data_IF_467781274383
#
_entry.id   IF_467781274383
#
_cell.length_a   1.000
_cell.length_b   1.000
_cell.length_c   1.000
_cell.angle_alpha   90.00
_cell.angle_beta   90.00
_cell.angle_gamma   90.00
#
_symmetry.space_group_name_H-M   'P 1'
#
loop_
_entity.id
_entity.type
_entity.pdbx_description
1 polymer ?
#
# COMPACT_ATOMS: atom_id res chain seq x y z
N UNK A 1 -17.18 -0.97 -5.51
CA UNK A 1 -16.91 -1.82 -6.73
C UNK A 1 -17.52 -0.96 -8.51
N UNK A 2 -16.76 -0.90 -9.08
CA UNK A 2 -16.75 0.04 -10.69
C UNK A 2 -16.54 -1.27 -11.48
N UNK A 3 -17.52 -1.36 -12.47
CA UNK A 3 -17.34 -2.07 -13.82
C UNK A 3 -17.03 -1.67 -15.19
N UNK A 4 -15.87 -1.54 -15.75
CA UNK A 4 -15.63 -1.37 -16.94
C UNK A 4 -16.01 -1.61 -17.92
N UNK A 5 -17.07 -0.86 -18.35
CA UNK A 5 -17.98 -0.92 -19.55
C UNK A 5 -19.27 -0.53 -18.85
N UNK A 6 -19.84 -0.11 -18.11
CA UNK A 6 -20.93 -0.07 -17.79
C UNK A 6 -21.23 1.49 -17.56
N UNK A 7 -22.57 1.98 -18.05
CA UNK A 7 -22.66 3.19 -17.98
C UNK A 7 -23.18 3.50 -16.07
N UNK A 8 -23.31 2.08 -15.76
CA UNK A 8 -24.14 2.73 -13.72
C UNK A 8 -23.31 1.80 -12.98
N UNK A 9 -23.41 2.29 -12.08
CA UNK A 9 -22.94 1.55 -10.91
C UNK A 9 -23.78 0.15 -10.40
N UNK A 10 -22.81 -1.17 -10.23
CA UNK A 10 -24.06 -2.01 -9.61
C UNK A 10 -25.00 -1.87 -8.39
N UNK A 11 -26.20 -2.00 -8.68
CA UNK A 11 -27.34 -2.25 -7.65
C UNK A 11 -26.69 -3.19 -6.52
N UNK A 12 -26.30 -2.37 -5.05
CA UNK A 12 -25.99 -2.72 -4.27
C UNK A 12 -26.81 -3.87 -3.55
N UNK A 13 -26.36 -5.12 -3.34
CA UNK A 13 -26.92 -5.80 -1.90
C UNK A 13 -26.49 -5.43 -0.83
N UNK A 14 -27.07 -6.01 0.46
CA UNK A 14 -26.74 -4.76 1.90
C UNK A 14 -25.31 -4.40 2.12
N UNK A 15 -25.44 -3.15 2.23
CA UNK A 15 -24.13 -2.61 2.04
C UNK A 15 -23.34 -2.54 3.28
N UNK A 16 -21.59 -3.00 2.76
CA UNK A 16 -20.89 -3.09 3.69
C UNK A 16 -20.55 -2.06 4.53
N UNK A 17 -20.69 -2.09 5.96
CA UNK A 17 -20.28 -1.12 6.83
C UNK A 17 -18.84 -0.14 6.47
N UNK A 18 -18.96 1.53 6.62
CA UNK A 18 -18.01 2.08 5.79
C UNK A 18 -16.56 1.90 6.55
N UNK A 19 -15.92 1.89 5.71
CA UNK A 19 -14.55 1.36 5.97
C UNK A 19 -13.05 2.28 5.08
N UNK A 20 -12.07 2.44 6.04
CA UNK A 20 -11.04 2.76 5.22
C UNK A 20 -9.74 2.07 5.59
N UNK A 21 -8.99 2.25 4.67
CA UNK A 21 -7.69 1.67 4.93
C UNK A 21 -7.79 -0.25 4.97
N UNK A 22 -8.80 -0.58 4.53
CA UNK A 22 -8.69 -1.65 4.55
C UNK A 22 -8.06 -2.61 3.31
N UNK A 23 -7.94 -3.95 2.85
CA UNK A 23 -7.43 -4.69 1.34
C UNK A 23 -8.54 -4.87 1.00
N UNK A 24 -8.58 -4.76 -0.44
CA UNK A 24 -9.18 -5.65 -1.67
C UNK A 24 -8.43 -6.42 -2.58
N UNK A 25 -8.53 -7.70 -2.05
CA UNK A 25 -7.35 -8.62 -3.21
C UNK A 25 -8.66 -9.60 -4.05
N UNK A 26 -8.10 -9.63 -5.01
CA UNK A 26 -8.80 -10.66 -6.07
C UNK A 26 -8.34 -12.00 -5.94
N UNK A 27 -9.27 -13.22 -5.91
CA UNK A 27 -8.97 -14.42 -5.56
C UNK A 27 -8.91 -15.25 -6.76
N UNK A 28 -8.25 -16.51 -7.32
CA UNK A 28 -7.89 -16.87 -8.48
C UNK A 28 -9.15 -17.24 -9.33
N UNK A 29 -10.76 -17.59 -8.67
CA UNK A 29 -11.67 -18.27 -8.79
C UNK A 29 -12.70 -16.71 -9.31
N UNK A 30 -12.01 -15.52 -9.25
CA UNK A 30 -12.35 -14.14 -9.66
C UNK A 30 -13.34 -13.60 -8.58
N UNK A 31 -13.46 -14.25 -7.44
CA UNK A 31 -13.85 -13.52 -5.92
C UNK A 31 -12.80 -12.56 -5.62
N UNK A 32 -13.21 -11.35 -4.64
CA UNK A 32 -12.40 -10.61 -3.87
C UNK A 32 -12.86 -10.68 -2.33
N UNK A 33 -11.30 -10.82 -1.89
CA UNK A 33 -11.13 -10.95 -0.59
C UNK A 33 -11.04 -8.85 -0.25
N UNK A 34 -12.04 -8.73 0.86
CA UNK A 34 -12.20 -7.47 1.30
C UNK A 34 -11.89 -7.70 2.75
N UNK A 35 -10.50 -7.31 3.04
CA UNK A 35 -9.97 -7.70 4.77
C UNK A 35 -9.94 -6.72 5.89
N UNK A 36 -10.72 -6.57 6.71
CA UNK A 36 -10.27 -5.35 8.02
C UNK A 36 -10.35 -3.95 7.81
N UNK A 37 -9.57 -3.20 7.92
CA UNK A 37 -9.55 -1.58 7.96
C UNK A 37 -10.48 -0.58 9.15
N UNK A 38 -10.40 0.42 9.05
CA UNK A 38 -10.97 0.76 10.52
C UNK A 38 -12.61 1.61 10.07
N UNK A 39 -13.29 1.18 10.43
CA UNK A 39 -15.05 1.34 10.81
C UNK A 39 -15.73 2.52 11.94
N UNK A 40 -15.22 2.42 12.94
CA UNK A 40 -15.39 3.12 13.83
C UNK A 40 -14.51 4.44 13.68
N UNK A 41 -15.04 5.75 13.53
CA UNK A 41 -14.31 6.51 13.83
C UNK A 41 -15.13 7.93 14.62
N UNK A 42 -14.47 8.24 15.28
CA UNK A 42 -15.03 8.81 16.60
C UNK A 42 -13.83 10.54 16.68
N UNK A 43 -14.62 11.84 17.23
CA UNK A 43 -13.74 13.17 17.02
C UNK A 43 -13.35 13.33 18.46
N UNK A 44 -12.51 13.94 18.47
CA UNK A 44 -11.30 13.43 19.76
C UNK A 44 -10.48 14.70 19.17
N UNK A 45 -10.20 15.48 21.02
CA UNK A 45 -9.13 16.39 20.87
C UNK A 45 -7.89 16.34 20.37
N UNK A 46 -7.08 16.65 19.47
CA UNK A 46 -5.88 16.59 19.52
C UNK A 46 -4.43 16.63 20.46
N UNK A 47 -3.99 15.81 20.46
CA UNK A 47 -2.84 15.66 21.40
C UNK A 47 -1.57 16.70 21.44
N UNK A 48 -1.45 16.85 22.29
CA UNK A 48 -0.54 18.43 22.37
C UNK A 48 1.07 18.01 21.85
N UNK A 49 1.43 16.65 21.14
CA UNK A 49 2.55 16.32 20.45
C UNK A 49 1.96 16.05 19.03
N UNK A 50 0.71 16.45 18.61
CA UNK A 50 0.41 16.14 17.19
C UNK A 50 -0.76 17.51 17.14
N UNK A 51 0.40 18.36 15.72
CA UNK A 51 -0.33 19.18 15.25
C UNK A 51 -1.39 19.16 14.43
N UNK A 52 -2.42 18.89 14.81
CA UNK A 52 -3.73 18.53 14.09
C UNK A 52 -4.61 20.02 14.40
N UNK A 53 -5.96 20.48 13.77
CA UNK A 53 -6.71 21.15 13.96
C UNK A 53 -8.10 20.57 13.91
N UNK A 54 -8.09 19.17 13.67
CA UNK A 54 -8.63 18.68 13.99
C UNK A 54 -8.70 16.89 14.12
N UNK A 55 -9.02 16.26 15.10
CA UNK A 55 -8.24 15.27 15.58
C UNK A 55 -9.87 14.03 15.56
N UNK A 56 -9.56 12.69 14.87
CA UNK A 56 -10.34 11.10 15.15
C UNK A 56 -9.30 10.49 15.67
N UNK A 57 -10.09 9.41 16.46
CA UNK A 57 -9.75 8.28 16.77
C UNK A 57 -10.27 6.98 15.87
N UNK A 58 -9.97 6.24 15.40
CA UNK A 58 -10.05 5.21 14.68
C UNK A 58 -10.26 4.01 14.53
N UNK A 59 -10.92 3.00 14.78
CA UNK A 59 -10.75 1.84 15.34
C UNK A 59 -10.73 0.60 14.45
N UNK A 60 -10.09 -0.25 14.25
CA UNK A 60 -10.27 -1.20 13.52
C UNK A 60 -11.24 -2.39 13.69
N UNK A 61 -11.61 -3.08 12.90
CA UNK A 61 -12.36 -4.26 12.47
C UNK A 61 -11.59 -5.34 12.07
N UNK A 62 -12.22 -6.51 12.29
CA UNK A 62 -11.45 -7.87 12.16
C UNK A 62 -12.82 -8.50 11.28
N UNK A 63 -13.65 -7.71 10.51
CA UNK A 63 -14.53 -8.40 9.43
C UNK A 63 -13.67 -8.59 8.13
N UNK A 64 -14.07 -9.36 7.84
CA UNK A 64 -13.48 -9.97 6.39
C UNK A 64 -15.16 -10.70 5.46
N UNK A 65 -14.72 -9.79 4.20
CA UNK A 65 -15.74 -10.50 3.15
C UNK A 65 -15.61 -11.07 1.78
N UNK A 66 -16.07 -12.00 1.46
CA UNK A 66 -15.63 -12.20 -0.08
C UNK A 66 -16.94 -11.90 -0.38
N UNK A 67 -16.55 -10.75 -2.14
CA UNK A 67 -17.22 -10.35 -2.70
C UNK A 67 -17.36 -11.11 -3.76
N UNK A 68 -18.49 -11.96 -4.31
CA UNK A 68 -19.04 -12.46 -5.35
C UNK A 68 -19.54 -11.37 -6.96
N UNK A 69 -18.73 -10.83 -7.67
CA UNK A 69 -18.83 -10.35 -8.72
C UNK A 69 -19.86 -10.89 -9.97
N UNK A 70 -19.97 -12.36 -9.76
CA UNK A 70 -21.29 -12.95 -10.54
C UNK A 70 -22.72 -12.41 -9.68
N UNK A 71 -23.02 -12.31 -8.41
CA UNK A 71 -24.26 -12.31 -8.16
C UNK A 71 -24.26 -11.18 -7.41
N UNK A 72 -23.32 -9.84 -7.06
CA UNK A 72 -22.64 -8.89 -6.36
C UNK A 72 -22.69 -8.46 -4.94
N UNK A 73 -22.81 -9.70 -4.51
CA UNK A 73 -23.30 -9.97 -3.09
C UNK A 73 -22.21 -9.98 -2.45
N UNK A 74 -21.97 -9.97 -1.00
CA UNK A 74 -20.81 -10.04 -0.07
C UNK A 74 -21.27 -11.02 1.03
N UNK A 75 -20.40 -12.29 0.71
CA UNK A 75 -20.61 -12.78 1.81
C UNK A 75 -19.43 -12.72 3.14
N UNK A 76 -19.94 -12.71 4.42
CA UNK A 76 -18.93 -12.57 5.63
C UNK A 76 -18.36 -13.95 5.75
N UNK A 77 -17.11 -13.82 5.71
CA UNK A 77 -15.87 -14.84 6.33
C UNK A 77 -16.25 -15.29 7.16
N UNK A 78 -16.55 -16.28 8.01
CA UNK A 78 -16.51 -17.16 9.12
C UNK A 78 -15.71 -16.84 10.17
N UNK A 79 -15.55 -16.71 11.27
CA UNK A 79 -14.75 -15.72 12.40
C UNK A 79 -14.00 -14.45 12.12
N UNK A 80 -13.59 -13.89 10.63
CA UNK A 80 -13.45 -12.90 10.74
C UNK A 80 -11.80 -13.04 10.42
N UNK A 81 -10.98 -11.74 10.43
CA UNK A 81 -9.25 -11.87 10.89
C UNK A 81 -9.59 -12.41 12.43
N UNK A 82 -8.30 -13.49 12.10
CA UNK A 82 -7.55 -13.15 14.08
C UNK A 82 -7.30 -12.32 14.83
N UNK A 83 -7.21 -11.45 13.82
CA UNK A 83 -6.83 -9.69 14.51
C UNK A 83 -7.31 -9.00 13.62
N UNK A 84 -8.38 -7.36 14.53
CA UNK A 84 -8.11 -6.34 14.18
C UNK A 84 -7.39 -5.15 13.62
N UNK A 85 -6.91 -5.18 12.28
CA UNK A 85 -6.65 -4.33 11.44
C UNK A 85 -6.84 -3.43 10.41
N UNK A 86 -6.42 -2.38 10.31
CA UNK A 86 -6.00 -1.45 9.48
C UNK A 86 -4.95 -0.69 9.00
N UNK A 87 -4.90 -0.24 7.79
CA UNK A 87 -3.39 -0.13 7.18
C UNK A 87 -2.54 -1.46 6.99
N UNK A 88 -3.30 -2.43 6.67
CA UNK A 88 -2.09 -3.30 6.74
C UNK A 88 -1.81 -3.29 5.00
N UNK A 89 -1.66 -4.46 4.25
CA UNK A 89 -1.07 -5.14 3.12
C UNK A 89 -2.00 -6.77 3.14
N UNK A 90 -2.15 -6.85 1.80
CA UNK A 90 -2.92 -8.33 1.90
C UNK A 90 -2.47 -8.22 0.36
N UNK A 91 -1.82 -9.45 0.43
CA UNK A 91 -0.90 -10.07 -1.00
C UNK A 91 -1.25 -11.48 -1.36
N UNK A 92 -1.69 -11.98 -2.58
CA UNK A 92 -1.93 -12.91 -2.74
C UNK A 92 -0.93 -13.96 -3.58
N UNK A 93 -0.45 -15.19 -2.62
CA UNK A 93 0.73 -15.90 -3.21
C UNK A 93 0.27 -16.91 -4.36
N UNK A 94 0.71 -17.87 -4.98
CA UNK A 94 1.06 -17.98 -6.24
C UNK A 94 -0.17 -19.79 -6.10
N UNK A 95 -0.37 -19.98 -4.53
CA UNK A 95 -1.48 -20.97 -4.78
C UNK A 95 -2.65 -20.80 -4.36
N UNK A 96 -2.91 -19.57 -4.21
CA UNK A 96 -4.04 -18.93 -3.70
C UNK A 96 -4.65 -18.30 -2.62
N UNK A 97 -3.55 -18.18 -1.99
CA UNK A 97 -3.54 -18.07 -0.22
C UNK A 97 -3.45 -16.61 0.00
N UNK A 98 -3.80 -15.78 0.82
CA UNK A 98 -3.85 -14.58 0.88
C UNK A 98 -3.12 -13.97 2.18
N UNK A 99 -2.19 -13.71 2.43
CA UNK A 99 -1.13 -13.10 3.89
C UNK A 99 -1.62 -11.86 3.95
N UNK A 100 -2.07 -11.33 5.02
CA UNK A 100 -2.52 -9.98 5.65
C UNK A 100 -1.59 -9.92 6.65
N UNK A 101 -1.09 -8.72 6.45
CA UNK A 101 0.60 -8.29 7.26
C UNK A 101 0.32 -6.90 7.76
N UNK A 102 0.85 -6.59 9.19
CA UNK A 102 0.88 -5.56 10.05
C UNK A 102 -0.34 -5.05 10.36
N UNK A 103 -0.75 -3.61 10.06
CA UNK A 103 -1.42 -2.80 9.90
C UNK A 103 -1.69 -2.23 11.32
N UNK A 104 -2.68 -1.90 12.20
CA UNK A 104 -2.75 -0.99 13.37
C UNK A 104 -4.05 -1.94 14.26
N UNK A 105 -4.38 -1.63 15.11
CA UNK A 105 -6.20 -1.60 16.10
C UNK A 105 -6.93 -0.32 16.11
N UNK A 106 -5.55 0.46 16.14
CA UNK A 106 -6.06 1.94 16.84
C UNK A 106 -5.46 3.09 15.47
N UNK A 107 -5.79 4.23 14.98
CA UNK A 107 -5.02 5.50 14.28
C UNK A 107 -5.53 6.76 14.98
N UNK A 108 -4.78 7.43 14.85
CA UNK A 108 -4.99 9.26 15.07
C UNK A 108 -4.59 9.36 13.98
N UNK A 109 -6.45 9.98 13.15
CA UNK A 109 -6.16 10.98 12.07
C UNK A 109 -6.26 12.43 12.41
N UNK A 110 -5.26 13.16 12.31
CA UNK A 110 -5.28 14.19 12.50
C UNK A 110 -5.46 15.11 10.91
N UNK A 111 -6.29 16.38 11.18
CA UNK A 111 -6.29 17.23 9.80
C UNK A 111 -5.55 18.43 10.23
N UNK A 112 -4.57 18.69 9.52
CA UNK A 112 -3.62 19.50 9.43
C UNK A 112 -3.79 20.38 8.57
N UNK A 113 -3.87 21.80 8.59
CA UNK A 113 -4.10 23.23 8.35
C UNK A 113 -2.67 23.80 7.81
N UNK A 114 -2.42 23.50 6.42
CA UNK A 114 -1.41 23.67 5.66
C UNK A 114 -1.09 25.01 5.11
N UNK A 115 -0.54 26.33 5.92
CA UNK A 115 -0.57 27.70 5.34
C UNK A 115 -0.96 27.91 4.18
N UNK A 116 -1.23 29.13 4.02
CA UNK A 116 -1.46 29.89 2.87
C UNK A 116 -0.03 29.84 1.77
N UNK A 117 -0.09 29.99 0.51
CA UNK A 117 -0.99 30.71 -0.43
C UNK A 117 -2.33 29.66 -0.84
N UNK A 118 -2.09 28.31 -0.59
CA UNK A 118 -3.50 27.88 -1.03
C UNK A 118 -4.14 26.89 0.54
N UNK A 119 -5.07 27.48 0.79
CA UNK A 119 -6.30 26.85 2.13
C UNK A 119 -6.02 25.29 1.99
N UNK A 120 -4.78 24.58 2.24
CA UNK A 120 -4.32 23.69 1.95
C UNK A 120 -4.63 22.14 3.44
N UNK A 121 -5.23 21.08 3.55
CA UNK A 121 -5.42 20.73 4.13
C UNK A 121 -4.98 18.99 3.99
N UNK A 122 -3.98 18.89 5.13
CA UNK A 122 -2.99 17.50 5.05
C UNK A 122 -3.92 16.46 5.91
N UNK A 123 -4.05 15.52 5.63
CA UNK A 123 -4.48 14.15 6.85
C UNK A 123 -3.07 13.68 7.36
N UNK A 124 -2.88 13.14 8.42
CA UNK A 124 -1.65 12.36 8.61
C UNK A 124 -2.95 11.13 9.68
N UNK A 125 -1.91 10.30 9.25
CA UNK A 125 -2.67 9.18 9.93
C UNK A 125 -1.34 8.47 10.88
N UNK A 126 -1.58 8.76 12.05
CA UNK A 126 -0.73 7.60 13.32
C UNK A 126 -1.25 6.27 13.72
N UNK A 127 -0.46 5.12 13.78
CA UNK A 127 -0.92 3.98 14.97
C UNK A 127 -0.66 4.18 16.13
N UNK A 128 -1.93 5.10 16.87
CA UNK A 128 -1.21 5.17 17.92
C UNK A 128 -2.86 4.88 18.96
N UNK A 129 -2.68 3.97 20.22
CA UNK A 129 -3.47 4.26 21.45
C UNK A 129 -4.21 5.63 21.65
N UNK A 130 -4.90 5.77 22.40
CA UNK A 130 -5.62 7.05 23.58
C UNK A 130 -4.32 7.27 24.67
N UNK A 131 -3.18 6.48 24.71
CA UNK A 131 -2.44 6.94 25.73
C UNK A 131 -0.90 7.04 25.10
N UNK A 132 -1.26 7.39 23.61
CA UNK A 132 -0.14 7.65 22.92
C UNK A 132 0.73 6.69 22.48
N UNK A 133 0.55 5.48 22.80
CA UNK A 133 1.43 4.30 22.46
C UNK A 133 1.75 3.52 20.50
N UNK A 134 2.36 3.41 19.87
CA UNK A 134 2.44 2.27 18.57
C UNK A 134 1.56 1.59 18.96
N UNK A 135 0.98 1.32 18.03
CA UNK A 135 -0.55 0.21 18.24
C UNK A 135 -0.61 -0.87 16.68
N UNK A 136 1.15 -0.80 16.46
CA UNK A 136 1.08 -1.07 14.86
C UNK A 136 1.49 -2.67 15.35
N UNK A 137 0.63 -3.81 14.22
CA UNK A 137 1.08 -5.20 14.31
C UNK A 137 2.30 -5.56 14.04
N UNK A 138 2.39 -6.70 14.89
CA UNK A 138 4.31 -7.53 14.20
C UNK A 138 3.71 -8.77 14.09
N UNK A 139 2.77 -8.61 13.44
CA UNK A 139 2.06 -10.16 13.25
C UNK A 139 1.41 -10.24 11.48
N UNK A 140 1.44 -11.50 10.83
CA UNK A 140 0.47 -11.56 9.90
C UNK A 140 -0.47 -13.24 9.91
N UNK A 141 -1.59 -13.08 9.09
CA UNK A 141 -2.46 -14.19 9.04
C UNK A 141 -2.70 -14.37 7.80
N UNK A 142 -2.84 -15.70 7.21
CA UNK A 142 -3.22 -15.73 5.95
C UNK A 142 -4.68 -16.60 5.90
N UNK A 143 -5.48 -16.07 4.94
CA UNK A 143 -6.28 -16.28 4.68
C UNK A 143 -6.38 -17.59 3.56
N UNK A 144 -6.88 -18.56 3.66
CA UNK A 144 -7.00 -19.63 2.84
C UNK A 144 -8.78 -19.91 1.83
N UNK A 145 -8.67 -19.54 0.64
CA UNK A 145 -9.34 -19.31 0.02
C UNK A 145 -11.00 -20.04 -0.41
N UNK A 146 -9.88 -21.64 -0.38
CA UNK A 146 -10.87 -22.81 -0.16
C UNK A 146 -11.20 -23.65 1.35
N UNK A 147 -10.50 -22.92 2.79
CA UNK A 147 -10.95 -23.62 3.80
C UNK A 147 -12.62 -23.14 4.11
N UNK A 148 -13.54 -24.36 4.07
CA UNK A 148 -14.55 -24.19 4.44
C UNK A 148 -14.96 -25.75 6.07
N UNK A 149 -15.82 -24.94 6.44
CA UNK A 149 -15.56 -26.17 7.82
C UNK A 149 -17.06 -27.08 7.89
N UNK A 150 -17.50 -27.21 6.95
CA UNK A 150 -18.53 -28.39 6.29
C UNK A 150 -18.25 -29.77 6.50
N UNK A 151 -17.50 -30.03 7.83
CA UNK A 151 -17.63 -31.42 8.00
C UNK A 151 -19.17 -32.39 7.66
N UNK A 152 -18.57 -32.72 6.72
CA UNK A 152 -19.66 -33.70 6.45
C UNK A 152 -21.26 -34.22 5.58
N UNK A 153 -21.69 -33.18 5.84
CA UNK A 153 -22.76 -33.37 4.74
C UNK A 153 -23.36 -31.18 4.39
N UNK A 154 -22.90 -31.07 3.28
CA UNK A 154 -23.46 -30.36 2.07
C UNK A 154 -25.23 -31.34 1.99
N UNK A 155 -25.66 -30.72 2.93
CA UNK A 155 -27.04 -31.07 3.39
C UNK A 155 -28.38 -30.05 2.51
N UNK A 156 -28.31 -29.33 1.98
CA UNK A 156 -29.13 -28.01 1.07
C UNK A 156 -28.42 -28.29 -0.18
N UNK A 157 -27.71 -28.57 -0.81
CA UNK A 157 -26.29 -29.20 -2.25
C UNK A 157 -26.53 -26.97 -2.51
N UNK A 158 -26.69 -25.94 -2.07
CA UNK A 158 -26.71 -24.78 -2.47
C UNK A 158 -25.05 -24.26 -2.69
N UNK A 159 -24.01 -25.23 -2.60
CA UNK A 159 -22.70 -24.50 -3.40
C UNK A 159 -22.37 -23.14 -2.36
N UNK A 160 -22.17 -23.34 -1.74
CA UNK A 160 -21.91 -21.85 -0.41
C UNK A 160 -20.26 -20.81 -1.39
N UNK A 161 -21.02 -19.98 -1.65
CA UNK A 161 -20.21 -18.89 -2.05
C UNK A 161 -19.17 -18.05 -1.16
N UNK A 162 -19.69 -18.46 0.27
CA UNK A 162 -18.80 -18.43 1.47
C UNK A 162 -17.83 -18.64 2.15
N UNK A 163 -16.77 -19.42 1.23
CA UNK A 163 -15.84 -20.44 0.99
C UNK A 163 -14.78 -19.22 1.35
N UNK A 164 -13.57 -20.12 1.98
CA UNK A 164 -12.70 -18.97 2.84
C UNK A 164 -12.45 -18.94 4.21
N UNK A 165 -11.45 -19.23 4.81
CA UNK A 165 -11.02 -18.68 6.42
C UNK A 165 -9.69 -18.43 7.09
N UNK A 166 -9.80 -17.89 8.01
CA UNK A 166 -8.43 -17.39 9.01
C UNK A 166 -8.29 -18.37 9.60
N UNK A 167 -6.81 -18.65 9.91
CA UNK A 167 -6.62 -20.39 10.66
C UNK A 167 -6.20 -21.12 10.41
N UNK A 168 -6.30 -22.29 11.21
CA UNK A 168 -5.63 -23.61 10.88
C UNK A 168 -7.06 -24.10 10.47
N UNK A 169 -7.17 -24.61 9.21
CA UNK A 169 -8.34 -25.72 9.06
C UNK A 169 -9.15 -26.58 9.00
N UNK A 170 -7.91 -27.31 10.20
CA UNK A 170 -8.26 -28.52 10.84
C UNK A 170 -8.65 -27.90 12.04
N UNK A 171 -8.04 -26.91 12.99
CA UNK A 171 -8.17 -27.18 14.85
C UNK A 171 -9.27 -25.44 14.98
N UNK A 172 -9.44 -24.52 13.81
CA UNK A 172 -10.24 -23.87 13.72
C UNK A 172 -9.41 -22.53 14.65
N UNK A 173 -8.55 -22.68 15.29
CA UNK A 173 -7.77 -21.76 16.45
C UNK A 173 -7.40 -20.55 15.43
N UNK A 174 -7.21 -19.39 15.90
CA UNK A 174 -6.44 -18.45 15.53
C UNK A 174 -5.07 -18.52 15.19
N UNK A 175 -4.21 -17.89 13.63
CA UNK A 175 -3.10 -18.24 13.74
C UNK A 175 -2.31 -17.19 13.62
N UNK A 176 -1.73 -16.04 14.19
CA UNK A 176 -0.80 -15.23 14.47
C UNK A 176 -0.03 -15.69 13.77
N UNK A 177 1.30 -14.95 13.23
CA UNK A 177 2.29 -15.36 12.33
C UNK A 177 3.35 -14.56 12.84
N UNK A 178 4.32 -14.52 13.68
CA UNK A 178 4.83 -13.22 14.48
C UNK A 178 5.65 -12.67 12.84
N UNK A 179 5.90 -11.44 12.76
CA UNK A 179 6.80 -10.52 12.15
C UNK A 179 8.02 -9.79 12.97
N UNK A 180 9.02 -9.75 12.34
CA UNK A 180 9.93 -9.33 13.43
C UNK A 180 9.72 -7.60 14.04
N UNK A 181 9.00 -7.14 12.93
CA UNK A 181 9.10 -5.47 13.24
C UNK A 181 7.38 -5.61 12.80
N UNK A 182 7.01 -4.42 13.95
CA UNK A 182 6.03 -3.56 13.66
C UNK A 182 5.35 -2.97 12.45
N UNK A 183 4.60 -2.74 11.32
CA UNK A 183 4.60 -2.23 10.53
C UNK A 183 3.06 -1.68 10.01
N UNK A 184 3.03 -0.60 9.93
CA UNK A 184 1.76 0.94 9.36
C UNK A 184 1.78 0.97 8.37
N UNK A 185 0.82 0.92 7.47
CA UNK A 185 1.03 1.69 5.91
C UNK A 185 2.60 1.27 5.60
N UNK A 186 3.17 0.39 5.31
CA UNK A 186 4.08 -0.40 5.15
C UNK A 186 3.85 -0.65 3.57
N UNK A 187 4.91 -0.95 2.71
CA UNK A 187 4.04 -1.90 1.29
C UNK A 187 4.72 -3.05 1.25
N UNK A 188 3.92 -3.63 0.14
CA UNK A 188 4.46 -5.73 0.20
C UNK A 188 4.33 -5.76 -1.14
N UNK A 189 4.94 -6.44 -1.86
CA UNK A 189 5.25 -7.19 -3.30
C UNK A 189 5.32 -8.58 -3.16
N UNK A 190 4.76 -9.20 -4.05
CA UNK A 190 5.26 -10.55 -4.21
C UNK A 190 6.92 -10.77 -4.93
N UNK A 191 7.16 -11.34 -3.91
CA UNK A 191 8.62 -12.17 -5.31
C UNK A 191 8.58 -12.88 -6.72
N UNK A 192 9.20 -12.17 -7.37
CA UNK A 192 8.91 -12.43 -8.59
C UNK A 192 9.39 -14.08 -9.19
N UNK A 193 10.62 -14.08 -8.21
CA UNK A 193 11.09 -15.36 -8.30
C UNK A 193 11.00 -16.57 -7.52
N UNK A 194 10.47 -16.44 -6.45
CA UNK A 194 9.72 -17.09 -5.92
C UNK A 194 8.31 -16.88 -5.19
N UNK A 195 6.84 -16.84 -5.40
CA UNK A 195 5.69 -16.36 -5.24
C UNK A 195 4.73 -17.27 -3.78
N UNK A 196 6.13 -17.93 -3.29
CA UNK A 196 5.53 -18.10 -1.96
C UNK A 196 5.89 -16.80 -0.74
N UNK A 197 6.84 -15.98 -1.51
CA UNK A 197 7.00 -14.81 -0.76
C UNK A 197 6.57 -13.67 -0.97
N UNK A 198 6.68 -12.67 -0.07
CA UNK A 198 6.21 -11.37 -0.16
C UNK A 198 7.37 -10.43 0.69
N UNK A 199 7.99 -9.64 0.10
CA UNK A 199 8.53 -8.88 0.68
C UNK A 199 7.70 -7.67 1.64
N UNK A 200 7.64 -7.59 2.50
CA UNK A 200 7.26 -6.23 3.83
C UNK A 200 8.38 -5.18 3.86
N UNK A 201 7.82 -4.09 3.53
CA UNK A 201 8.81 -2.94 3.44
C UNK A 201 8.62 -1.60 3.88
N UNK A 202 9.42 -0.92 5.04
CA UNK A 202 9.20 0.16 5.69
C UNK A 202 7.66 0.49 6.51
N UNK A 203 6.98 1.76 6.59
CA UNK A 203 6.01 1.99 7.26
C UNK A 203 6.38 2.83 8.41
N UNK A 204 5.44 3.55 8.72
CA UNK A 204 4.82 4.50 9.90
C UNK A 204 5.99 4.00 11.04
N UNK A 205 6.38 2.66 11.51
CA UNK A 205 6.92 2.52 13.02
C UNK A 205 8.00 1.85 12.46
N UNK A 206 8.01 1.01 11.49
CA UNK A 206 9.25 0.30 10.88
C UNK A 206 10.11 1.11 9.45
N UNK A 207 10.40 2.46 9.36
CA UNK A 207 10.52 3.03 8.24
C UNK A 207 11.56 2.56 7.52
N UNK A 208 12.57 1.83 8.56
CA UNK A 208 14.41 1.57 7.54
C UNK A 208 14.18 0.63 7.45
N UNK A 209 13.35 -0.39 7.77
CA UNK A 209 13.32 -2.12 7.98
C UNK A 209 12.65 -2.83 6.66
N UNK A 210 13.06 -3.58 6.09
CA UNK A 210 12.33 -4.65 5.50
C UNK A 210 12.20 -6.27 6.01
N UNK A 211 11.82 -6.87 5.61
CA UNK A 211 11.85 -8.16 5.66
C UNK A 211 10.88 -9.28 4.90
N UNK A 212 11.35 -10.46 4.75
CA UNK A 212 10.59 -11.29 3.56
C UNK A 212 9.97 -12.58 4.12
N UNK A 213 8.59 -12.26 4.18
CA UNK A 213 7.26 -13.29 4.91
C UNK A 213 7.66 -14.30 3.60
N UNK A 214 7.72 -15.67 4.23
CA UNK A 214 7.56 -17.25 3.54
C UNK A 214 6.28 -18.01 3.82
N UNK A 215 5.31 -17.82 2.82
CA UNK A 215 4.35 -19.05 3.37
C UNK A 215 4.33 -20.37 3.43
N UNK A 216 5.57 -20.98 2.58
CA UNK A 216 6.11 -22.02 2.45
C UNK A 216 7.59 -22.02 3.42
N UNK A 217 7.75 -21.54 4.24
CA UNK A 217 8.57 -21.66 5.00
C UNK A 217 9.07 -22.92 5.74
N UNK A 218 10.43 -23.66 5.81
CA UNK A 218 10.66 -25.10 6.47
C UNK A 218 10.33 -24.80 8.13
N UNK A 219 9.36 -25.19 8.65
CA UNK A 219 8.98 -25.32 10.23
C UNK A 219 7.51 -24.37 10.13
N UNK A 220 7.12 -23.87 8.97
CA UNK A 220 5.71 -22.95 9.06
C UNK A 220 6.00 -21.49 8.55
N UNK A 221 4.91 -21.45 8.04
CA UNK A 221 5.00 -19.42 7.63
C UNK A 221 5.48 -18.64 8.39
N UNK A 222 6.06 -17.91 7.78
CA UNK A 222 6.32 -16.47 8.44
C UNK A 222 7.53 -16.39 8.03
N UNK A 223 8.17 -15.05 8.59
CA UNK A 223 9.50 -13.79 8.30
C UNK A 223 10.72 -14.90 8.56
N UNK A 224 11.83 -14.51 7.66
CA UNK A 224 13.24 -15.13 8.11
C UNK A 224 13.62 -13.90 8.82
N UNK A 225 14.46 -14.21 10.13
CA UNK A 225 15.25 -13.37 10.91
C UNK A 225 15.89 -12.16 9.65
N UNK A 226 15.98 -10.96 10.29
CA UNK A 226 16.23 -9.99 9.53
C UNK A 226 17.65 -9.70 9.44
N UNK A 227 18.41 -10.12 10.26
CA UNK A 227 19.75 -9.83 10.30
C UNK A 227 20.41 -8.72 10.40
N UNK A 228 19.67 -7.21 10.78
CA UNK A 228 19.91 -6.01 10.12
C UNK A 228 19.61 -5.65 9.07
N UNK A 229 18.54 -6.41 7.87
CA UNK A 229 17.98 -6.10 6.64
C UNK A 229 17.64 -4.81 6.34
N UNK A 230 17.85 -3.16 5.75
CA UNK A 230 17.71 -1.89 5.99
C UNK A 230 17.30 -1.86 4.57
N UNK A 231 16.82 -0.64 4.65
CA UNK A 231 16.07 0.05 3.11
C UNK A 231 17.40 1.02 3.28
N UNK A 232 17.43 1.39 1.69
CA UNK A 232 18.50 2.64 1.85
C UNK A 232 18.32 4.28 2.63
N UNK A 233 16.93 4.41 2.84
CA UNK A 233 16.42 5.51 3.32
C UNK A 233 15.32 4.83 4.31
N UNK A 234 14.57 5.41 5.12
CA UNK A 234 13.29 5.37 6.08
C UNK A 234 12.43 5.96 5.08
N UNK A 235 11.37 4.62 4.91
CA UNK A 235 10.13 5.25 3.87
C UNK A 235 9.34 5.01 4.83
N UNK A 236 8.36 6.00 5.07
CA UNK A 236 7.30 5.74 5.58
C UNK A 236 5.74 5.80 4.59
N UNK A 237 4.77 4.80 4.61
CA UNK A 237 3.62 4.54 3.38
C UNK A 237 4.78 4.78 2.35
N UNK A 238 5.58 3.88 1.85
CA UNK A 238 5.71 3.38 0.41
C UNK A 238 4.65 2.79 0.03
N UNK A 239 5.08 2.22 -1.50
CA UNK A 239 4.64 1.27 -2.28
C UNK A 239 5.26 0.99 -3.04
N UNK A 240 4.94 -0.69 -3.21
CA UNK A 240 5.49 -1.49 -3.51
C UNK A 240 5.43 -2.41 -5.23
N UNK A 241 6.40 -3.02 -6.22
CA UNK A 241 5.64 -3.60 -6.93
C UNK A 241 6.94 -4.35 -7.77
N UNK A 242 6.72 -5.52 -8.04
CA UNK A 242 7.55 -6.17 -8.58
C UNK A 242 7.73 -6.18 -10.24
N UNK A 243 8.72 -6.46 -10.93
CA UNK A 243 9.09 -6.22 -12.07
C UNK A 243 9.93 -7.14 -12.51
N UNK A 244 10.01 -7.77 -13.89
CA UNK A 244 10.77 -8.33 -14.35
C UNK A 244 10.77 -9.95 -14.67
N UNK A 245 11.34 -10.71 -14.91
CA UNK A 245 11.52 -12.19 -14.77
C UNK A 245 12.84 -12.60 -14.81
N UNK A 246 12.95 -13.63 -14.18
CA UNK A 246 14.42 -14.67 -14.11
C UNK A 246 15.19 -13.52 -13.64
N UNK A 247 16.68 -13.53 -14.13
CA UNK A 247 17.90 -12.50 -13.90
C UNK A 247 17.61 -11.39 -13.65
N UNK A 248 16.46 -10.80 -13.45
CA UNK A 248 16.23 -9.25 -14.32
C UNK A 248 14.66 -9.19 -13.09
N UNK A 249 14.41 -10.37 -12.35
CA UNK A 249 13.44 -10.15 -11.33
C UNK A 249 13.95 -9.29 -10.52
N UNK A 250 13.18 -8.19 -9.85
CA UNK A 250 13.07 -7.24 -8.99
C UNK A 250 11.90 -6.61 -8.08
N UNK A 251 12.06 -6.17 -7.08
CA UNK A 251 10.60 -5.53 -6.24
C UNK A 251 11.20 -3.74 -5.84
N UNK A 252 11.04 -3.15 -6.78
CA UNK A 252 10.73 -1.26 -6.77
C UNK A 252 9.73 -1.12 -5.34
N UNK A 253 10.56 0.01 -4.79
CA UNK A 253 9.68 0.60 -3.66
C UNK A 253 9.73 2.15 -3.50
N UNK A 254 9.07 2.31 -3.75
CA UNK A 254 8.54 4.55 -4.53
C UNK A 254 8.22 4.95 -3.33
N UNK A 255 8.86 5.92 -2.91
CA UNK A 255 8.21 6.96 -1.80
C UNK A 255 8.66 6.64 -1.01
N UNK A 256 7.29 7.15 0.24
CA UNK A 256 7.41 7.33 1.33
C UNK A 256 8.59 7.89 2.31
N UNK A 257 9.51 8.69 1.37
CA UNK A 257 10.93 9.77 2.09
C UNK A 257 10.49 10.99 2.37
N UNK A 258 10.67 10.86 4.16
CA UNK A 258 9.96 12.32 4.57
C UNK A 258 11.19 13.40 3.84
N UNK A 259 12.64 13.21 3.97
CA UNK A 259 13.58 14.44 3.54
C UNK A 259 13.95 13.69 1.87
N UNK A 260 13.30 13.95 1.17
CA UNK A 260 13.53 13.75 -0.51
C UNK A 260 14.51 14.73 -0.58
N UNK A 261 16.18 14.77 -0.31
CA UNK A 261 17.19 15.76 -0.72
C UNK A 261 17.45 15.31 -2.23
N UNK A 262 16.99 14.50 -2.91
CA UNK A 262 17.52 14.27 -4.24
C UNK A 262 16.83 12.99 -5.00
N UNK A 263 17.04 12.50 -6.57
CA UNK A 263 16.77 11.85 -6.72
C UNK A 263 16.95 10.49 -6.61
N UNK A 264 17.82 10.10 -5.80
CA UNK A 264 18.81 9.29 -5.35
C UNK A 264 18.22 8.68 -4.34
N UNK A 265 17.06 9.24 -3.44
CA UNK A 265 16.47 8.44 -2.34
C UNK A 265 14.65 8.43 -2.89
N UNK A 266 14.18 8.53 -4.25
CA UNK A 266 13.03 7.91 -4.55
C UNK A 266 12.20 6.90 -4.23
N UNK A 267 13.56 6.03 -4.70
CA UNK A 267 13.29 4.62 -4.99
C UNK A 267 14.49 3.64 -4.16
N UNK A 268 13.68 2.70 -3.74
CA UNK A 268 14.59 1.28 -3.54
C UNK A 268 15.01 0.45 -4.53
N UNK A 269 15.28 -0.45 -4.45
CA UNK A 269 15.59 -1.85 -5.39
C UNK A 269 15.63 -3.22 -4.81
N UNK A 270 14.85 -3.93 -4.26
CA UNK A 270 15.17 -5.27 -3.67
C UNK A 270 15.41 -6.27 -4.78
N UNK A 271 16.46 -6.69 -4.97
CA UNK A 271 16.78 -8.08 -5.50
C UNK A 271 16.78 -9.19 -5.03
N UNK A 272 15.72 -10.49 -5.42
CA UNK A 272 16.19 -11.65 -4.78
C UNK A 272 17.33 -12.08 -4.84
N UNK A 273 17.82 -13.43 -3.93
CA UNK A 273 18.96 -14.33 -4.03
C UNK A 273 18.78 -15.57 -3.71
N UNK A 274 18.96 -16.20 -4.64
CA UNK A 274 18.69 -18.19 -4.69
C UNK A 274 19.38 -18.26 -3.04
N UNK A 275 20.11 -18.24 -2.70
CA UNK A 275 21.22 -18.45 -1.42
C UNK A 275 20.40 -17.54 -0.43
N UNK A 276 20.60 -16.51 -0.60
CA UNK A 276 19.92 -15.89 1.03
C UNK A 276 17.93 -15.44 0.29
N UNK A 277 17.30 -15.67 1.14
CA UNK A 277 16.17 -15.34 1.17
C UNK A 277 15.43 -13.59 1.37
N UNK A 278 16.29 -13.42 2.14
CA UNK A 278 16.20 -11.77 2.14
C UNK A 278 16.83 -11.35 0.92
N UNK A 279 17.40 -11.59 0.10
CA UNK A 279 17.61 -10.91 -0.67
C UNK A 279 18.31 -9.54 -0.13
N UNK A 280 18.85 -8.35 -1.65
CA UNK A 280 19.48 -7.40 -0.53
C UNK A 280 18.65 -6.38 -1.61
N UNK A 281 18.71 -4.94 -0.64
CA UNK A 281 18.43 -3.76 -0.75
C UNK A 281 19.61 -2.57 -1.25
N UNK A 282 19.24 -2.20 -2.30
CA UNK A 282 19.71 -1.27 -2.87
C UNK A 282 18.98 0.35 -3.60
N UNK A 283 19.49 1.62 -3.23
CA UNK A 283 19.18 2.68 -3.68
C UNK A 283 19.37 2.27 -5.49
N UNK A 284 17.71 2.66 -5.73
CA UNK A 284 17.53 3.04 -7.28
C UNK A 284 18.10 3.59 -8.16
N UNK A 285 19.36 4.22 -7.60
CA UNK A 285 20.15 5.43 -8.36
C UNK A 285 21.65 4.62 -8.33
N UNK A 286 21.58 3.24 -7.74
CA UNK A 286 23.10 2.38 -7.31
C UNK A 286 23.89 2.74 -9.05
N UNK A 287 24.99 2.61 -8.76
CA UNK A 287 25.38 2.81 -10.70
C UNK A 287 25.56 1.51 -11.05
N UNK A 288 25.76 0.53 -10.26
CA UNK A 288 25.89 -1.55 -10.25
C UNK A 288 24.52 -1.75 -11.23
N UNK A 289 23.40 -1.04 -10.59
CA UNK A 289 21.81 -1.70 -10.66
C UNK A 289 21.99 -0.87 -12.44
N UNK A 290 22.79 -0.28 -13.31
CA UNK A 290 22.08 0.41 -14.45
C UNK A 290 20.68 0.97 -14.74
N UNK A 291 20.28 1.49 -13.58
CA UNK A 291 18.65 2.00 -13.62
C UNK A 291 18.55 3.13 -13.85
N UNK A 292 17.95 3.75 -14.71
CA UNK A 292 17.25 5.15 -15.03
C UNK A 292 15.85 5.88 -14.53
N UNK A 293 16.07 7.02 -13.78
CA UNK A 293 14.94 7.27 -13.25
C UNK A 293 14.80 9.19 -14.22
N UNK A 294 13.73 9.37 -14.48
CA UNK A 294 13.31 10.63 -15.24
C UNK A 294 14.63 11.59 -14.89
N UNK A 295 14.76 12.22 -15.72
CA UNK A 295 15.79 13.56 -15.54
C UNK A 295 14.32 14.57 -14.84
N UNK A 296 14.68 15.72 -13.72
CA UNK A 296 14.14 16.44 -13.73
C UNK A 296 13.81 17.37 -15.03
N UNK A 297 12.67 17.98 -14.93
CA UNK A 297 12.35 19.15 -15.81
C UNK A 297 13.23 20.13 -16.32
N UNK A 298 13.94 20.24 -17.49
CA UNK A 298 15.18 20.95 -17.94
C UNK A 298 14.36 22.15 -18.20
N UNK A 299 14.42 23.22 -17.12
CA UNK A 299 14.04 25.03 -17.23
C UNK A 299 14.36 25.43 -15.67
N UNK A 300 15.10 24.36 -14.31
CA UNK A 300 15.42 25.46 -13.07
C UNK A 300 16.53 24.71 -12.94
N UNK A 301 17.28 25.76 -12.10
CA UNK A 301 18.86 25.39 -12.14
C UNK A 301 18.73 24.97 -10.37
N UNK A 302 17.89 24.07 -9.50
CA UNK A 302 17.52 24.13 -8.15
C UNK A 302 17.49 22.70 -8.65
N UNK A 303 18.11 22.02 -7.49
CA UNK A 303 17.73 20.44 -7.10
C UNK A 303 16.65 20.11 -6.05
N UNK A 304 15.49 19.88 -7.32
CA UNK A 304 13.98 19.89 -6.20
C UNK A 304 14.01 18.32 -6.35
N UNK A 305 13.62 17.43 -5.55
CA UNK A 305 12.79 16.25 -5.48
C UNK A 305 10.73 16.99 -5.53
N UNK A 306 11.22 16.39 -7.44
CA UNK A 306 9.85 16.56 -8.07
C UNK A 306 8.60 15.38 -7.54
N UNK A 307 9.07 14.55 -7.03
CA UNK A 307 8.67 13.12 -6.74
C UNK A 307 8.76 12.68 -5.00
N UNK A 308 8.93 13.71 -4.11
CA UNK A 308 8.34 12.90 -2.77
C UNK A 308 6.54 12.22 -2.68
N UNK A 309 6.65 11.11 -2.53
CA UNK A 309 5.38 10.39 -2.49
C UNK A 309 4.62 9.94 -1.36
N UNK A 310 3.64 10.38 -0.49
CA UNK A 310 3.29 9.44 0.20
C UNK A 310 2.13 8.02 -0.30
N UNK A 311 2.37 7.11 -0.27
CA UNK A 311 1.60 6.32 -0.95
C UNK A 311 1.19 6.02 -1.97
N UNK A 312 2.42 6.57 -3.12
CA UNK A 312 1.80 6.28 -4.58
C UNK A 312 1.34 4.96 -4.92
N UNK A 313 0.59 5.43 -6.18
CA UNK A 313 -0.27 4.10 -6.11
C UNK A 313 0.59 3.96 -7.74
N UNK A 314 1.14 2.09 -7.58
CA UNK A 314 1.91 1.76 -8.75
C UNK A 314 1.50 0.69 -9.12
N UNK A 315 1.70 0.13 -10.02
CA UNK A 315 1.21 -1.23 -11.11
C UNK A 315 2.97 -0.93 -11.97
N UNK A 316 2.55 -2.91 -11.88
CA UNK A 316 3.66 -2.74 -13.38
C UNK A 316 3.01 -3.09 -14.12
N UNK A 317 3.38 -3.23 -15.85
CA UNK A 317 2.83 -2.57 -17.16
C UNK A 317 3.81 -3.72 -17.83
N UNK A 318 3.22 -4.12 -19.03
CA UNK A 318 3.95 -5.40 -20.38
C UNK A 318 4.74 -6.06 -19.60
N UNK A 319 3.90 -6.93 -18.64
CA UNK A 319 4.79 -8.26 -18.47
C UNK A 319 5.76 -7.83 -17.18
N UNK A 320 5.62 -6.81 -16.64
CA UNK A 320 6.61 -6.34 -15.40
C UNK A 320 7.76 -5.42 -15.84
N UNK A 321 7.77 -5.12 -17.08
CA UNK A 321 9.02 -3.88 -18.37
C UNK A 321 8.71 -3.15 -17.84
N UNK A 322 7.55 -2.39 -17.12
CA UNK A 322 8.09 -1.02 -16.62
C UNK A 322 7.18 -0.99 -15.38
N UNK A 323 7.24 -0.27 -14.27
CA UNK A 323 6.32 0.53 -13.39
C UNK A 323 6.06 1.96 -14.06
N UNK A 324 4.39 1.52 -13.84
CA UNK A 324 3.65 3.38 -13.58
C UNK A 324 3.92 3.37 -12.18
N UNK A 325 4.25 4.56 -12.12
CA UNK A 325 4.37 5.64 -10.45
C UNK A 325 3.03 6.81 -10.82
N UNK A 326 2.09 6.67 -9.94
CA UNK A 326 1.44 7.91 -9.61
C UNK A 326 1.38 8.62 -8.33
N UNK A 327 1.26 9.67 -8.42
CA UNK A 327 1.08 10.27 -6.96
C UNK A 327 1.56 11.64 -6.43
N UNK A 328 2.05 12.33 -5.86
CA UNK A 328 1.94 13.55 -5.32
C UNK A 328 2.71 14.07 -3.84
N UNK A 329 4.00 14.65 -3.89
CA UNK A 329 4.18 15.48 -2.98
C UNK A 329 5.27 16.81 -3.69
N UNK A 330 5.25 18.06 -3.10
CA UNK A 330 6.03 19.27 -4.23
C UNK A 330 7.77 19.34 -3.61
N UNK A 331 8.14 20.52 -4.34
CA UNK A 331 9.30 20.66 -3.89
C UNK A 331 10.48 21.22 -2.40
N UNK A 332 11.20 21.30 -2.29
CA UNK A 332 12.28 21.90 -1.30
C UNK A 332 11.84 23.00 -0.90
N UNK A 333 11.96 23.91 0.33
CA UNK A 333 11.87 25.06 0.89
C UNK A 333 13.18 25.47 0.47
N UNK A 334 12.87 27.33 0.12
CA UNK A 334 14.58 27.90 0.53
C UNK A 334 15.53 27.49 1.34
N UNK A 335 16.16 27.78 1.28
CA UNK A 335 17.60 27.82 2.58
C UNK A 335 17.15 28.84 3.13
N UNK A 336 17.07 28.16 4.73
CA UNK A 336 16.71 28.91 5.80
C UNK A 336 15.01 29.12 6.16
N UNK A 337 14.66 28.23 5.17
CA UNK A 337 13.01 27.73 5.92
C UNK A 337 13.42 26.07 6.78
N UNK A 338 13.16 25.74 7.55
CA UNK A 338 13.50 24.54 8.52
C UNK A 338 12.68 23.72 7.32
N UNK A 339 13.21 22.88 6.41
CA UNK A 339 12.97 21.54 5.87
C UNK A 339 13.01 20.40 7.56
N UNK A 340 12.06 21.02 8.72
CA UNK A 340 11.74 20.19 9.99
C UNK A 340 10.87 18.92 9.42
N UNK A 341 11.14 17.78 9.26
CA UNK A 341 10.63 16.49 9.09
C UNK A 341 9.00 16.78 9.36
N UNK A 342 7.95 16.01 8.46
CA UNK A 342 6.41 15.35 8.86
C UNK A 342 6.69 14.64 9.73
N UNK A 343 7.07 15.13 10.81
CA UNK A 343 6.25 15.07 11.93
C UNK A 343 5.94 16.65 12.29
N UNK A 344 3.84 16.38 12.47
CA UNK A 344 3.53 17.53 13.09
C UNK A 344 4.13 18.38 13.89
N UNK A 345 4.85 19.46 12.86
CA UNK A 345 5.23 20.83 13.16
C UNK A 345 5.34 21.99 11.93
N UNK A 346 3.94 22.40 12.58
CA UNK A 346 4.14 24.15 12.08
C UNK A 346 4.53 24.77 11.55
N UNK A 347 5.58 24.31 10.23
CA UNK A 347 6.72 24.99 9.26
C UNK A 347 5.67 25.50 7.99
N UNK A 348 5.37 26.45 7.56
CA UNK A 348 4.99 26.75 6.06
C UNK A 348 5.26 26.01 4.99
N UNK A 349 4.61 25.49 4.27
CA UNK A 349 4.68 24.77 3.01
C UNK A 349 4.74 25.76 1.88
N UNK A 350 6.07 25.44 0.98
CA UNK A 350 6.33 26.54 -0.44
C UNK A 350 5.32 26.31 -1.24
N UNK A 351 5.01 27.53 -1.99
CA UNK A 351 3.89 27.68 -2.64
C UNK A 351 4.96 27.41 -4.20
N UNK A 352 4.41 26.58 -5.31
CA UNK A 352 5.11 27.01 -6.70
C UNK A 352 6.60 26.03 -6.78
N UNK A 353 5.89 24.95 -8.39
CA UNK A 353 6.55 24.73 -9.18
C UNK A 353 6.90 22.47 -9.29
N UNK A 354 5.95 22.26 -8.62
CA UNK A 354 5.64 20.70 -9.59
C UNK A 354 4.81 20.73 -11.12
N UNK A 355 5.25 20.33 -11.75
CA UNK A 355 5.27 20.58 -13.45
C UNK A 355 3.85 19.98 -13.60
N UNK A 356 3.29 20.00 -14.58
CA UNK A 356 1.77 19.26 -15.30
C UNK A 356 1.93 17.78 -14.97
N UNK A 357 3.18 17.37 -15.01
CA UNK A 357 3.20 15.95 -15.44
C UNK A 357 3.65 15.07 -14.18
N UNK A 358 2.90 14.12 -13.46
CA UNK A 358 2.84 14.10 -11.78
C UNK A 358 2.77 12.38 -12.06
N UNK A 359 3.39 11.61 -13.29
CA UNK A 359 2.99 10.36 -13.42
C UNK A 359 4.35 9.88 -14.28
N UNK A 360 4.70 8.91 -14.06
CA UNK A 360 6.34 8.59 -15.24
C UNK A 360 5.85 7.14 -14.81
N UNK A 361 6.67 6.60 -16.02
CA UNK A 361 7.16 4.96 -16.02
C UNK A 361 8.19 4.67 -16.12
N UNK A 362 8.89 3.93 -15.25
CA UNK A 362 10.44 3.11 -14.69
C UNK A 362 10.42 2.21 -15.52
N UNK A 363 11.93 1.62 -16.29
CA UNK A 363 11.87 0.76 -16.95
C UNK A 363 12.64 -0.10 -16.27
N UNK A 364 12.31 -1.29 -15.78
CA UNK A 364 13.01 -2.58 -15.04
C UNK A 364 14.76 -3.15 -15.86
N UNK A 365 14.91 -2.57 -16.93
CA UNK A 365 16.11 -3.17 -17.74
C UNK A 365 16.83 -1.53 -17.52
N UNK A 366 16.31 -0.66 -16.73
CA UNK A 366 17.06 1.11 -17.09
C UNK A 366 17.69 1.68 -18.08
N UNK A 367 16.13 1.26 -19.31
CA UNK A 367 16.09 2.20 -20.32
C UNK A 367 16.09 3.36 -19.92
N UNK A 368 15.65 4.27 -20.86
CA UNK A 368 14.59 6.04 -20.74
C UNK A 368 13.27 5.88 -20.21
N UNK A 369 13.43 6.50 -19.36
CA UNK A 369 12.25 6.85 -18.84
C UNK A 369 10.72 7.63 -19.43
N UNK A 370 9.75 7.35 -19.23
CA UNK A 370 9.17 7.95 -20.52
C UNK A 370 7.78 8.74 -19.48
N UNK A 371 7.84 10.02 -19.44
CA UNK A 371 6.81 11.16 -18.82
C UNK A 371 5.85 11.02 -19.31
N UNK A 372 4.73 10.15 -18.79
CA UNK A 372 3.32 9.91 -19.96
C UNK A 372 2.62 11.52 -19.24
N UNK A 373 2.43 11.80 -20.46
CA UNK A 373 1.61 13.47 -20.41
C UNK A 373 0.04 12.63 -19.56
N UNK A 374 -0.54 12.56 -18.64
CA UNK A 374 -1.87 12.31 -17.68
C UNK A 374 -2.92 12.87 -18.93
N UNK A 375 -4.08 12.25 -19.22
CA UNK A 375 -5.07 12.51 -19.35
C UNK A 375 -5.97 13.98 -18.58
N UNK A 376 -5.78 13.80 -17.48
CA UNK A 376 -6.30 14.87 -16.49
C UNK A 376 -4.74 15.14 -15.07
N UNK A 377 -5.04 16.24 -14.78
CA UNK A 377 -3.83 16.68 -13.82
C UNK A 377 -4.11 16.51 -12.10
N UNK A 378 -5.04 15.54 -11.97
CA UNK A 378 -5.58 14.80 -10.92
C UNK A 378 -4.24 14.55 -9.86
N UNK A 379 -4.19 15.07 -8.25
CA UNK A 379 -3.11 14.37 -7.21
C UNK A 379 -4.21 13.30 -6.75
N UNK A 380 -3.29 12.39 -6.47
CA UNK A 380 -3.61 10.88 -5.74
C UNK A 380 -2.62 10.15 -5.06
N UNK A 381 -3.13 10.81 -3.50
CA UNK A 381 -2.37 9.79 -2.57
C UNK A 381 -3.34 9.30 -1.60
N UNK A 382 -2.89 7.87 -1.69
CA UNK A 382 -3.45 7.06 -0.64
C UNK A 382 -4.32 6.18 -1.81
N UNK A 383 -3.88 6.28 -3.20
CA UNK A 383 -4.33 5.91 -4.58
C UNK A 383 -4.36 3.81 -4.31
N UNK A 384 -5.00 3.69 -5.42
CA UNK A 384 -4.45 2.27 -5.76
C UNK A 384 -4.45 2.19 -7.21
N UNK A 385 -3.52 1.48 -8.05
CA UNK A 385 -3.65 1.03 -9.61
C UNK A 385 -3.53 -0.02 -9.94
N UNK A 386 -4.01 -0.75 -10.75
CA UNK A 386 -3.93 -2.23 -11.43
C UNK A 386 -4.16 -2.08 -13.06
N UNK A 387 -3.38 -2.96 -13.42
CA UNK A 387 -3.06 -3.42 -14.68
C UNK A 387 -4.67 -3.84 -15.18
N UNK A 388 -4.70 -3.72 -16.23
CA UNK A 388 -6.47 -4.11 -16.61
C UNK A 388 -6.05 -5.24 -17.84
N UNK A 389 -6.59 -6.04 -17.64
CA UNK A 389 -6.81 -7.75 -19.09
C UNK A 389 -6.18 -6.86 -20.67
N UNK A 390 -6.56 -5.68 -20.72
CA UNK A 390 -6.65 -5.08 -21.95
C UNK A 390 -5.50 -3.96 -22.34
N UNK A 391 -4.83 -4.35 -21.42
CA UNK A 391 -3.21 -3.52 -21.04
C UNK A 391 -3.64 -1.94 -20.23
N UNK A 392 -4.73 -1.50 -20.15
CA UNK A 392 -5.03 -0.43 -19.85
C UNK A 392 -4.73 -0.32 -18.02
N UNK A 393 -4.53 0.85 -17.64
CA UNK A 393 -4.21 1.13 -16.11
C UNK A 393 -5.53 1.84 -15.56
N UNK A 394 -6.07 1.33 -14.44
CA UNK A 394 -7.09 1.93 -13.64
C UNK A 394 -6.13 2.80 -12.09
N UNK A 395 -6.44 3.63 -12.33
CA UNK A 395 -5.65 4.31 -10.92
C UNK A 395 -7.64 4.75 -10.20
N UNK A 396 -7.72 4.30 -9.20
CA UNK A 396 -8.93 4.48 -7.92
C UNK A 396 -8.46 5.34 -6.90
N UNK A 397 -9.25 5.93 -6.84
CA UNK A 397 -9.22 6.52 -5.38
C UNK A 397 -8.47 7.41 -4.76
N UNK A 398 -7.96 7.88 -4.15
CA UNK A 398 -6.93 8.52 -3.33
C UNK A 398 -8.29 10.24 -2.96
N UNK A 399 -6.46 11.19 -2.35
CA UNK A 399 -7.02 12.31 -2.27
C UNK A 399 -6.99 13.46 -2.95
N UNK A 400 -8.36 13.56 -3.71
CA UNK A 400 -7.83 15.06 -4.73
C UNK A 400 -7.90 16.38 -3.83
N UNK A 401 -7.43 16.93 -4.20
CA UNK A 401 -7.35 18.41 -3.40
C UNK A 401 -7.98 18.57 -1.91
N UNK A 402 -7.39 17.58 -0.88
CA UNK A 402 -8.05 17.88 0.09
C UNK A 402 -9.70 16.96 0.80
N UNK A 403 -9.98 16.47 -0.58
CA UNK A 403 -11.51 15.99 -0.34
C UNK A 403 -11.75 14.48 -0.71
N UNK A 404 -12.75 13.80 -0.09
CA UNK A 404 -12.60 12.35 -0.27
C UNK A 404 -14.17 12.04 -0.79
N UNK A 405 -14.76 13.27 -1.27
CA UNK A 405 -16.11 13.38 -1.43
C UNK A 405 -16.66 12.62 -2.93
N UNK A 406 -15.46 12.43 -3.61
CA UNK A 406 -15.61 12.11 -5.30
C UNK A 406 -14.69 11.13 -5.59
N UNK A 407 -15.08 9.84 -5.20
CA UNK A 407 -13.89 8.29 -5.44
C UNK A 407 -14.36 8.78 -7.39
N UNK A 408 -13.28 9.17 -7.90
CA UNK A 408 -13.28 9.29 -9.75
C UNK A 408 -12.12 8.18 -9.67
N UNK A 409 -12.64 7.19 -10.40
CA UNK A 409 -11.84 6.36 -11.41
C UNK A 409 -11.23 7.41 -12.58
N UNK A 410 -10.09 8.00 -12.06
CA UNK A 410 -9.94 9.39 -12.95
C UNK A 410 -9.23 8.75 -13.72
N UNK A 411 -8.20 7.75 -14.09
CA UNK A 411 -7.45 7.68 -15.66
C UNK A 411 -7.34 6.33 -15.50
N UNK A 412 -7.87 5.93 -17.11
CA UNK A 412 -7.08 4.73 -18.12
C UNK A 412 -6.07 5.12 -18.65
N UNK A 413 -4.89 4.77 -18.38
CA UNK A 413 -3.92 4.73 -19.17
C UNK A 413 -3.52 4.05 -20.22
N UNK A 414 -3.33 4.73 -21.60
CA UNK A 414 -3.72 3.19 -22.48
C UNK A 414 -2.32 3.39 -23.24
#
# INVERSE_FOLDING_TARGET
>A
MYQVSAADTLDRGTPLPGRFLHTATALDDGRVLIAGGFTAVSATPCPDDVMGTHCFEATASDDAYVFDPATALFHPVAGGLAGARGGHTATRLADGRVVVAGGATQALIAVVDVGSPVSAREIVVVPRSDAGEDVSRADAEIFEPNANPEEGEDIDRDGDPARGGFGDPVTGDEVLIPLNDGRFLHAAAIDPTNPARVLLAGGVSSPTTYEVFDGDKPGGPGVYDNGGATLSVGRIAPSAVALGSGSNARIWIFGGVLDVASNDTLADVWTPDDDDPLGSVASATDPTLSLAFPAPVAATTEEHPEYALIRPAVAALDDGDYALVTGWYGPRCPSGMTNAAPVFSGASICDHRGGLDRTFTVRNDGGATTRTSPPSSARHGLASAVELRDGRVMVVGGVENGSFTTIRATVVYD
#
